data_IF_302562358628
#
_entry.id   IF_302562358628
#
_cell.length_a   1.000
_cell.length_b   1.000
_cell.length_c   1.000
_cell.angle_alpha   90.00
_cell.angle_beta   90.00
_cell.angle_gamma   90.00
#
_symmetry.space_group_name_H-M   'P 1'
#
loop_
_entity.id
_entity.type
_entity.pdbx_description
1 polymer ?
#
# COMPACT_ATOMS: atom_id res chain seq x y z
N UNK A 1 -24.26 -24.66 -34.75
CA UNK A 1 -26.08 -24.33 -34.41
C UNK A 1 -26.30 -25.39 -33.00
N UNK A 2 -25.23 -24.88 -31.77
CA UNK A 2 -25.04 -25.42 -30.46
C UNK A 2 -26.22 -24.30 -29.78
N UNK A 3 -27.85 -24.63 -29.71
CA UNK A 3 -28.64 -23.63 -28.67
C UNK A 3 -27.78 -23.65 -26.63
N UNK A 4 -27.94 -22.52 -26.71
CA UNK A 4 -27.55 -21.64 -25.45
C UNK A 4 -28.78 -21.84 -24.66
N UNK A 5 -28.57 -23.10 -23.66
CA UNK A 5 -29.76 -23.28 -22.78
C UNK A 5 -29.47 -22.32 -21.43
N UNK A 6 -29.96 -20.86 -21.18
CA UNK A 6 -30.34 -20.30 -20.34
C UNK A 6 -30.97 -20.75 -18.97
N UNK A 7 -30.03 -20.59 -18.35
CA UNK A 7 -30.74 -21.02 -16.53
C UNK A 7 -31.86 -20.27 -16.18
N UNK A 8 -32.73 -20.77 -16.27
CA UNK A 8 -34.15 -19.82 -15.51
C UNK A 8 -33.83 -20.05 -13.64
N UNK A 9 -33.67 -18.48 -13.73
CA UNK A 9 -33.70 -18.42 -11.84
C UNK A 9 -35.23 -18.75 -11.20
N UNK A 10 -34.91 -19.67 -10.86
CA UNK A 10 -36.12 -19.65 -9.73
C UNK A 10 -36.39 -18.76 -8.69
N UNK A 11 -37.38 -18.18 -9.14
CA UNK A 11 -38.18 -17.08 -7.64
C UNK A 11 -38.39 -18.05 -6.52
N UNK A 12 -37.66 -17.54 -5.53
CA UNK A 12 -38.14 -17.97 -3.87
C UNK A 12 -39.40 -17.92 -4.07
N UNK A 13 -40.33 -18.65 -3.37
CA UNK A 13 -41.82 -18.82 -2.68
C UNK A 13 -41.45 -17.68 -1.77
N UNK A 14 -41.85 -16.33 -1.57
CA UNK A 14 -41.88 -15.38 -0.36
C UNK A 14 -41.36 -14.12 -0.47
N UNK A 15 -40.78 -13.50 -1.38
CA UNK A 15 -40.31 -12.71 -1.66
C UNK A 15 -41.40 -11.39 -2.31
N UNK A 16 -42.24 -10.61 -1.73
CA UNK A 16 -43.82 -10.30 -2.79
C UNK A 16 -43.39 -8.62 -3.56
N UNK A 17 -41.88 -8.39 -3.12
CA UNK A 17 -41.55 -7.27 -3.56
C UNK A 17 -40.27 -7.66 -5.17
N UNK A 18 -40.02 -8.66 -5.50
CA UNK A 18 -39.16 -9.06 -6.09
C UNK A 18 -37.57 -8.49 -5.97
N UNK A 19 -37.00 -7.57 -5.24
CA UNK A 19 -35.67 -7.11 -4.77
C UNK A 19 -35.02 -7.74 -4.05
N UNK A 20 -33.29 -7.72 -4.47
CA UNK A 20 -32.58 -8.66 -3.96
C UNK A 20 -32.08 -8.36 -2.50
N UNK A 21 -32.38 -9.49 -1.37
CA UNK A 21 -31.42 -9.05 0.03
C UNK A 21 -30.45 -8.40 -0.17
N UNK A 22 -30.60 -7.97 0.84
CA UNK A 22 -28.51 -7.23 1.20
C UNK A 22 -28.18 -8.24 1.04
N UNK A 23 -28.24 -10.25 1.37
CA UNK A 23 -27.98 -10.82 1.75
C UNK A 23 -27.28 -11.61 0.24
N UNK A 24 -28.70 -11.06 -0.84
CA UNK A 24 -28.10 -11.57 -2.36
C UNK A 24 -27.50 -10.59 -2.87
N UNK A 25 -27.88 -9.33 -2.74
CA UNK A 25 -26.53 -8.51 -3.50
C UNK A 25 -24.54 -8.66 -2.23
N UNK A 26 -24.62 -9.14 -1.51
CA UNK A 26 -23.51 -9.81 -0.97
C UNK A 26 -23.16 -11.44 -1.57
N UNK A 27 -23.97 -11.82 -1.97
CA UNK A 27 -23.63 -13.13 -2.68
C UNK A 27 -23.55 -12.98 -4.18
N UNK A 28 -24.05 -12.02 -4.79
CA UNK A 28 -23.62 -11.48 -5.93
C UNK A 28 -22.89 -10.78 -6.19
N UNK A 29 -22.06 -9.88 -5.56
CA UNK A 29 -20.87 -9.09 -5.25
C UNK A 29 -19.85 -10.13 -5.20
N UNK A 30 -20.06 -11.34 -4.35
CA UNK A 30 -18.96 -12.34 -4.02
C UNK A 30 -18.90 -12.97 -5.44
N UNK A 31 -20.06 -13.30 -6.60
CA UNK A 31 -19.98 -14.08 -7.28
C UNK A 31 -19.96 -13.60 -8.94
N UNK A 32 -20.09 -11.72 -8.70
CA UNK A 32 -19.69 -10.94 -9.59
C UNK A 32 -18.27 -10.52 -9.29
N UNK A 33 -17.46 -11.28 -8.16
CA UNK A 33 -16.25 -11.04 -7.82
C UNK A 33 -15.26 -11.10 -9.80
N UNK A 34 -14.73 -9.15 -9.61
CA UNK A 34 -13.85 -9.52 -10.41
C UNK A 34 -12.80 -10.36 -10.14
N UNK A 35 -12.46 -11.48 -11.23
CA UNK A 35 -12.05 -12.91 -10.89
C UNK A 35 -10.46 -12.87 -10.55
N UNK A 36 -10.47 -12.19 -9.20
CA UNK A 36 -9.06 -12.48 -8.51
C UNK A 36 -9.68 -14.22 -8.03
N UNK A 37 -8.80 -14.89 -9.44
CA UNK A 37 -8.52 -16.84 -9.16
C UNK A 37 -7.63 -16.34 -7.80
N UNK A 38 -8.00 -16.62 -6.44
CA UNK A 38 -6.80 -16.26 -5.43
C UNK A 38 -5.33 -16.87 -6.04
N UNK A 39 -5.01 -16.98 -6.79
CA UNK A 39 -3.34 -17.05 -7.24
C UNK A 39 -2.84 -16.72 -6.03
N UNK A 40 -2.54 -18.15 -5.04
CA UNK A 40 -2.04 -18.09 -3.77
C UNK A 40 0.05 -17.81 -4.26
N UNK A 41 0.00 -16.84 -4.63
CA UNK A 41 1.92 -16.47 -4.35
C UNK A 41 2.03 -17.33 -3.30
N UNK A 42 3.26 -17.95 -3.32
CA UNK A 42 3.76 -18.16 -2.16
C UNK A 42 5.12 -16.84 -1.86
N UNK A 43 5.81 -17.06 -0.83
CA UNK A 43 6.47 -16.06 0.33
C UNK A 43 7.90 -16.26 -1.26
N UNK A 44 8.58 -17.11 -2.06
CA UNK A 44 9.29 -17.09 -2.80
C UNK A 44 8.99 -16.06 -4.10
N UNK A 45 8.03 -16.86 -4.66
CA UNK A 45 7.60 -16.30 -5.92
C UNK A 45 6.71 -14.49 -5.60
N UNK A 46 6.80 -13.97 -4.33
CA UNK A 46 6.73 -12.89 -4.52
C UNK A 46 8.03 -11.96 -3.82
N UNK A 47 8.99 -12.92 -3.67
CA UNK A 47 10.64 -12.43 -3.11
C UNK A 47 11.08 -12.06 -4.87
N UNK A 48 10.94 -13.36 -5.53
CA UNK A 48 11.34 -13.01 -6.97
C UNK A 48 10.92 -11.90 -7.64
N UNK A 49 9.68 -11.83 -7.57
CA UNK A 49 8.85 -11.13 -8.56
C UNK A 49 9.45 -9.25 -7.85
N UNK A 50 9.54 -9.75 -6.64
CA UNK A 50 10.10 -8.16 -6.03
C UNK A 50 11.45 -7.78 -6.98
N UNK A 51 11.99 -8.80 -6.69
CA UNK A 51 14.07 -9.11 -7.17
C UNK A 51 13.69 -9.16 -8.78
N UNK A 52 12.64 -8.75 -9.35
CA UNK A 52 12.31 -8.91 -10.71
C UNK A 52 13.27 -8.06 -11.55
N UNK A 53 13.73 -7.90 -12.85
CA UNK A 53 14.61 -7.16 -13.77
C UNK A 53 13.59 -5.88 -14.29
N UNK A 54 12.10 -6.32 -14.59
CA UNK A 54 11.70 -5.39 -15.15
C UNK A 54 10.02 -5.26 -13.94
N UNK A 55 9.91 -3.89 -14.81
CA UNK A 55 9.35 -2.65 -13.82
C UNK A 55 7.77 -3.48 -12.97
N UNK A 56 7.32 -3.85 -14.35
CA UNK A 56 5.75 -4.50 -14.04
C UNK A 56 5.69 -5.77 -12.82
N UNK A 57 6.91 -6.50 -12.86
CA UNK A 57 6.99 -7.50 -11.54
C UNK A 57 7.45 -7.36 -10.39
N UNK A 58 7.57 -6.26 -10.07
CA UNK A 58 8.19 -5.18 -8.79
C UNK A 58 6.85 -4.91 -8.64
N UNK A 59 6.01 -4.19 -9.62
CA UNK A 59 4.64 -3.02 -8.82
C UNK A 59 4.14 -4.61 -8.93
N UNK A 60 3.72 -5.30 -9.56
CA UNK A 60 2.30 -6.05 -9.13
C UNK A 60 3.04 -6.85 -8.15
N UNK A 61 4.13 -7.34 -7.78
CA UNK A 61 4.49 -7.77 -5.99
C UNK A 61 4.04 -6.95 -5.18
N UNK A 62 4.30 -5.93 -5.35
CA UNK A 62 4.08 -5.05 -4.58
C UNK A 62 2.07 -4.86 -4.35
N UNK A 63 1.56 -4.86 -5.48
CA UNK A 63 0.16 -4.62 -5.49
C UNK A 63 -0.25 -5.66 -4.69
N UNK A 64 -0.16 -7.05 -4.85
CA UNK A 64 -0.17 -8.11 -4.19
C UNK A 64 -0.18 -8.03 -2.64
N UNK A 65 1.26 -7.63 -2.14
CA UNK A 65 1.61 -7.28 -1.16
C UNK A 65 0.56 -6.38 -0.36
N UNK A 66 -0.01 -5.37 -1.14
CA UNK A 66 -0.96 -4.32 -0.49
C UNK A 66 -2.42 -5.16 -0.82
N UNK A 67 -2.60 -5.72 -1.14
CA UNK A 67 -3.80 -6.26 -0.90
C UNK A 67 -3.96 -7.52 0.12
N UNK A 68 -3.15 -8.32 0.16
CA UNK A 68 -2.51 -8.68 1.20
C UNK A 68 -2.62 -8.84 2.30
N UNK A 69 -2.24 -7.38 2.57
CA UNK A 69 -2.50 -6.41 3.95
C UNK A 69 -3.86 -5.69 4.09
N UNK A 70 -4.46 -5.31 3.48
CA UNK A 70 -6.16 -5.47 3.57
C UNK A 70 -6.83 -6.32 4.24
N UNK A 71 -6.57 -7.27 3.45
CA UNK A 71 -7.26 -8.81 4.17
C UNK A 71 -7.11 -9.22 5.88
N UNK A 72 -6.09 -8.04 6.32
CA UNK A 72 -5.58 -8.53 7.77
C UNK A 72 -5.15 -9.69 8.34
N UNK A 73 -5.19 -10.14 9.61
CA UNK A 73 -4.14 -11.34 9.59
C UNK A 73 -4.37 -12.53 8.98
N UNK A 74 -4.97 -12.93 8.42
CA UNK A 74 -5.20 -14.00 7.62
C UNK A 74 -3.66 -14.16 6.57
N UNK A 75 -3.06 -13.30 6.55
CA UNK A 75 -1.58 -13.66 5.51
C UNK A 75 -0.34 -12.78 6.41
N UNK A 76 -0.74 -12.41 7.36
CA UNK A 76 0.12 -11.89 8.20
C UNK A 76 1.38 -12.49 8.19
N UNK A 77 1.58 -13.62 8.46
CA UNK A 77 2.66 -14.44 8.84
C UNK A 77 3.75 -14.81 7.14
N UNK A 78 2.96 -14.73 6.14
CA UNK A 78 3.59 -14.54 4.91
C UNK A 78 4.35 -12.81 4.96
N UNK A 79 2.84 -11.78 4.93
CA UNK A 79 3.84 -10.58 5.30
C UNK A 79 4.53 -10.26 5.77
N UNK A 80 5.29 -11.04 7.02
CA UNK A 80 6.10 -10.72 8.05
C UNK A 80 7.53 -11.48 7.81
N UNK A 81 7.32 -12.17 6.93
CA UNK A 81 8.69 -12.67 6.24
C UNK A 81 9.91 -12.27 6.24
N UNK A 82 10.97 -11.99 7.01
CA UNK A 82 12.08 -11.30 6.57
C UNK A 82 12.38 -11.19 5.71
N UNK A 83 12.50 -11.88 4.44
CA UNK A 83 12.59 -12.32 2.96
C UNK A 83 11.69 -11.47 2.06
N UNK A 84 10.58 -11.21 2.48
CA UNK A 84 9.98 -10.10 1.78
C UNK A 84 9.99 -8.95 2.09
N UNK A 85 9.92 -8.10 3.64
CA UNK A 85 10.16 -7.00 3.89
C UNK A 85 11.76 -6.73 3.81
N UNK A 86 12.71 -7.55 3.76
CA UNK A 86 13.99 -6.70 3.33
C UNK A 86 14.59 -6.57 1.86
N UNK A 87 13.41 -7.16 1.19
CA UNK A 87 13.52 -7.51 -0.11
C UNK A 87 12.35 -6.02 -0.40
N UNK A 88 11.04 -5.58 -0.34
CA UNK A 88 10.75 -4.36 -0.30
C UNK A 88 11.18 -3.81 -0.40
N UNK A 89 11.65 -2.85 1.44
CA UNK A 89 12.14 -1.95 2.00
C UNK A 89 13.14 -0.91 0.75
N UNK A 90 14.13 -1.77 0.58
CA UNK A 90 14.99 -1.03 -0.55
C UNK A 90 14.67 -0.55 -2.04
N UNK A 91 13.16 -1.32 -2.27
CA UNK A 91 12.71 -0.40 -3.57
C UNK A 91 11.59 0.83 -2.97
N UNK A 92 11.64 1.39 -1.98
CA UNK A 92 11.66 2.67 -1.84
C UNK A 92 12.35 3.54 -2.47
N UNK A 93 13.33 3.25 -2.61
CA UNK A 93 14.43 3.88 -3.35
C UNK A 93 14.82 3.42 -5.26
N UNK A 94 13.88 2.52 -5.56
CA UNK A 94 13.80 2.12 -7.26
C UNK A 94 14.12 3.26 -8.21
N UNK A 95 15.01 3.15 -9.02
CA UNK A 95 14.81 3.60 -9.74
C UNK A 95 13.17 4.37 -10.40
N UNK A 96 12.43 3.68 -10.71
CA UNK A 96 10.72 4.00 -10.94
C UNK A 96 9.96 4.06 -10.09
N UNK A 97 9.45 5.28 -10.66
CA UNK A 97 9.11 5.87 -9.33
C UNK A 97 7.43 4.96 -9.31
N UNK A 98 6.56 4.25 -10.33
CA UNK A 98 5.58 3.63 -9.88
C UNK A 98 5.73 2.47 -9.07
N UNK A 99 7.11 1.94 -9.04
CA UNK A 99 7.71 0.88 -7.92
C UNK A 99 7.22 1.62 -6.43
N UNK A 100 8.15 2.68 -6.64
CA UNK A 100 8.30 3.62 -4.99
C UNK A 100 7.02 3.55 -4.86
N UNK A 101 6.16 3.92 -5.70
CA UNK A 101 4.77 4.47 -4.64
C UNK A 101 3.97 3.21 -4.55
N UNK A 102 3.47 2.05 -5.25
CA UNK A 102 3.49 0.54 -5.25
C UNK A 102 3.94 0.08 -4.07
N UNK A 103 5.12 -0.07 -3.83
CA UNK A 103 6.11 -0.66 -2.44
C UNK A 103 5.80 0.36 -1.34
N UNK A 104 5.60 1.17 -1.33
CA UNK A 104 5.92 2.40 -0.27
C UNK A 104 4.11 2.60 0.41
N UNK A 105 3.17 2.26 -0.37
CA UNK A 105 1.75 2.28 -0.16
C UNK A 105 1.57 1.00 0.22
N UNK A 106 2.18 -0.61 -0.02
CA UNK A 106 2.35 -1.92 0.13
C UNK A 106 2.74 -1.90 1.94
N UNK A 107 3.65 -1.42 2.08
CA UNK A 107 4.35 -1.08 3.59
C UNK A 107 3.79 0.07 4.56
N UNK A 108 2.99 0.94 4.09
CA UNK A 108 2.10 1.63 4.27
C UNK A 108 0.96 0.86 5.11
N UNK A 109 0.58 0.09 4.18
CA UNK A 109 -0.74 -1.10 4.50
C UNK A 109 -0.35 -1.98 5.42
N UNK A 110 1.13 -2.61 5.68
CA UNK A 110 1.19 -3.90 6.47
C UNK A 110 1.67 -2.86 7.90
N UNK A 111 2.37 -1.47 8.54
CA UNK A 111 1.90 -0.95 8.88
C UNK A 111 1.34 -0.76 10.18
N UNK A 112 0.13 -0.23 8.99
CA UNK A 112 -1.42 0.00 9.54
C UNK A 112 -1.91 -1.66 9.98
N UNK A 113 -1.55 -2.64 10.34
CA UNK A 113 -2.07 -3.89 10.87
C UNK A 113 -2.00 -3.73 12.33
N UNK A 114 -1.20 -3.66 13.30
CA UNK A 114 -0.66 -3.30 14.77
C UNK A 114 0.64 -2.82 14.76
N UNK A 115 0.79 -2.35 16.08
CA UNK A 115 1.99 -1.47 16.53
C UNK A 115 3.04 -2.84 16.63
N UNK A 116 3.02 -3.82 16.59
CA UNK A 116 3.82 -5.30 17.07
C UNK A 116 4.66 -5.27 15.48
N UNK A 117 4.05 -5.01 14.65
CA UNK A 117 4.05 -5.02 13.19
C UNK A 117 5.14 -3.99 12.31
N UNK A 118 4.17 -3.20 13.51
CA UNK A 118 5.53 -1.65 12.68
C UNK A 118 6.78 -1.96 13.84
N UNK A 119 6.80 -2.63 14.68
CA UNK A 119 7.74 -3.17 15.62
C UNK A 119 9.01 -4.05 14.71
N UNK A 120 8.77 -4.73 13.97
CA UNK A 120 8.87 -5.74 12.69
C UNK A 120 9.75 -5.28 12.23
N UNK A 121 8.75 -4.21 11.12
CA UNK A 121 9.45 -3.18 10.09
C UNK A 121 10.82 -2.75 10.60
N UNK A 122 10.71 -1.91 11.91
CA UNK A 122 11.82 -1.23 12.48
C UNK A 122 13.00 -2.56 12.81
N UNK A 123 12.95 -3.39 12.87
CA UNK A 123 13.84 -4.74 13.11
C UNK A 123 14.51 -5.09 11.57
N UNK A 124 13.74 -5.05 10.59
CA UNK A 124 14.02 -4.97 9.42
C UNK A 124 14.53 -4.09 8.71
N UNK A 125 14.96 -3.43 9.56
CA UNK A 125 15.64 -1.74 9.02
C UNK A 125 14.70 -1.18 7.81
N UNK A 126 13.34 -1.07 7.89
CA UNK A 126 12.33 -0.45 6.88
C UNK A 126 13.09 1.58 7.05
N UNK A 127 12.94 1.80 7.96
CA UNK A 127 13.55 3.28 8.49
C UNK A 127 14.85 3.68 7.50
N UNK A 128 15.30 2.78 7.48
CA UNK A 128 16.82 3.50 6.82
C UNK A 128 16.61 3.92 5.23
N UNK A 129 16.12 2.91 4.72
CA UNK A 129 15.54 3.47 2.98
C UNK A 129 14.17 4.66 3.26
N UNK A 130 13.22 4.40 4.16
CA UNK A 130 12.09 5.34 4.11
C UNK A 130 12.81 6.50 4.71
N UNK A 131 14.23 7.23 5.64
CA UNK A 131 14.67 8.20 5.64
C UNK A 131 15.22 8.76 4.62
N UNK A 132 16.07 8.06 3.65
CA UNK A 132 16.86 8.24 2.78
C UNK A 132 15.49 9.38 1.70
N UNK A 133 14.42 7.96 1.18
CA UNK A 133 13.44 8.52 0.27
C UNK A 133 12.94 9.90 1.17
N UNK A 134 12.64 10.31 2.19
CA UNK A 134 12.38 11.16 2.95
C UNK A 134 13.34 12.47 2.75
N UNK A 135 14.31 12.32 2.68
CA UNK A 135 15.54 13.37 2.12
C UNK A 135 15.61 14.03 0.96
N UNK A 136 15.13 12.83 0.16
CA UNK A 136 15.35 13.27 -1.40
C UNK A 136 13.71 14.46 -1.65
N UNK A 137 12.75 15.05 -0.32
CA UNK A 137 12.35 15.85 -0.56
C UNK A 137 12.31 17.11 0.16
N UNK A 138 13.83 16.95 0.57
CA UNK A 138 14.33 18.30 1.20
C UNK A 138 14.85 19.12 0.34
N UNK A 139 14.23 20.43 0.36
CA UNK A 139 14.45 21.36 -0.73
C UNK A 139 13.61 22.46 -1.38
N UNK A 140 14.02 21.91 -2.73
CA UNK A 140 12.96 22.34 -3.72
C UNK A 140 11.90 21.59 -4.19
N UNK A 141 11.86 20.57 -3.96
CA UNK A 141 10.22 19.98 -4.45
C UNK A 141 9.06 20.42 -4.00
N UNK A 142 8.52 20.54 -4.88
CA UNK A 142 6.73 21.06 -4.41
C UNK A 142 5.60 20.22 -5.27
N UNK A 143 4.49 20.37 -4.83
CA UNK A 143 3.66 19.22 -5.02
C UNK A 143 3.06 20.09 -6.44
N UNK A 144 3.10 19.09 -7.54
CA UNK A 144 2.69 19.65 -9.33
C UNK A 144 1.14 20.32 -9.06
N UNK A 145 0.70 21.76 -9.16
CA UNK A 145 -0.40 22.10 -9.49
C UNK A 145 -1.36 21.79 -10.59
N UNK A 146 -0.55 21.04 -11.62
CA UNK A 146 -1.47 20.54 -13.09
C UNK A 146 -2.22 19.09 -12.77
N UNK A 147 -3.57 19.30 -12.57
CA UNK A 147 -4.89 18.30 -12.18
C UNK A 147 -5.19 17.62 -13.10
N UNK A 148 -3.94 17.94 -14.62
CA UNK A 148 -4.33 17.08 -16.05
C UNK A 148 -3.15 15.47 -15.80
N UNK A 149 -2.51 15.77 -14.29
CA UNK A 149 -1.20 14.49 -14.41
C UNK A 149 -1.07 14.09 -12.89
N UNK A 150 -1.10 12.64 -13.03
CA UNK A 150 -0.93 12.29 -11.57
C UNK A 150 0.28 12.65 -11.28
N UNK A 151 0.73 13.31 -9.69
CA UNK A 151 2.04 13.99 -9.26
C UNK A 151 2.45 12.66 -8.79
N UNK A 152 3.30 11.97 -9.24
CA UNK A 152 4.23 10.71 -8.42
C UNK A 152 4.75 10.89 -7.50
N UNK A 153 5.26 12.10 -7.00
CA UNK A 153 6.49 12.23 -6.63
C UNK A 153 5.27 13.00 -5.16
N UNK A 154 4.20 13.63 -5.31
CA UNK A 154 3.91 13.62 -4.32
C UNK A 154 2.46 12.54 -3.85
N UNK A 155 2.57 11.39 -4.73
CA UNK A 155 1.74 10.58 -4.02
C UNK A 155 2.77 9.29 -3.55
N UNK A 156 4.06 9.44 -3.73
CA UNK A 156 5.27 8.91 -3.25
C UNK A 156 5.18 9.48 -1.67
N UNK A 157 5.65 10.41 -1.61
CA UNK A 157 5.52 11.12 0.01
C UNK A 157 4.33 11.23 0.40
N UNK A 158 3.24 11.28 0.03
CA UNK A 158 1.84 11.29 1.06
C UNK A 158 2.10 9.50 1.96
N UNK A 159 1.82 8.81 0.82
CA UNK A 159 2.31 7.33 1.39
C UNK A 159 3.46 7.01 2.26
N UNK A 160 4.72 7.74 2.32
CA UNK A 160 5.92 7.68 3.05
C UNK A 160 5.78 8.56 4.09
N UNK A 161 4.90 9.26 4.24
CA UNK A 161 4.49 9.99 5.74
C UNK A 161 3.26 9.18 6.24
N UNK A 162 2.57 9.01 5.93
CA UNK A 162 1.95 7.62 6.50
C UNK A 162 2.57 6.61 6.75
N UNK A 163 3.45 6.10 6.42
CA UNK A 163 4.49 5.02 6.92
C UNK A 163 5.46 5.37 8.13
N UNK A 164 5.88 6.46 8.05
CA UNK A 164 6.69 6.70 9.10
C UNK A 164 5.72 7.30 10.40
N UNK A 165 4.63 7.60 10.04
CA UNK A 165 3.56 8.03 11.37
C UNK A 165 3.48 6.71 11.76
N UNK A 166 3.11 5.67 11.13
CA UNK A 166 2.50 4.28 11.98
C UNK A 166 4.02 3.83 12.60
N UNK A 167 4.94 4.14 12.04
CA UNK A 167 6.02 3.28 12.96
C UNK A 167 6.63 3.92 13.82
N UNK A 168 6.29 5.81 13.80
CA UNK A 168 6.74 6.83 15.14
C UNK A 168 5.73 6.22 16.16
N UNK A 169 4.52 6.22 16.31
CA UNK A 169 3.32 6.12 16.89
C UNK A 169 3.59 4.58 17.78
N UNK A 170 4.12 3.90 17.00
CA UNK A 170 4.27 2.30 17.39
C UNK A 170 5.44 1.99 18.41
N UNK A 171 6.65 2.70 18.13
CA UNK A 171 7.63 2.99 19.16
C UNK A 171 8.91 3.77 19.22
N UNK A 172 9.55 4.02 20.66
CA UNK A 172 10.63 4.62 20.64
C UNK A 172 11.87 4.85 19.75
N UNK A 173 11.74 3.46 19.51
CA UNK A 173 13.11 3.39 18.05
C UNK A 173 12.58 4.18 17.00
N UNK A 174 11.33 4.09 16.19
CA UNK A 174 11.23 5.20 15.38
C UNK A 174 11.23 6.73 15.42
N UNK A 175 11.01 7.15 16.37
CA UNK A 175 10.71 8.62 17.32
C UNK A 175 12.39 8.48 16.70
N UNK A 176 13.18 7.58 18.15
CA UNK A 176 14.74 8.21 17.76
C UNK A 176 15.56 8.52 16.42
N UNK A 177 15.41 7.72 15.56
CA UNK A 177 15.96 7.44 13.93
C UNK A 177 15.15 8.67 13.61
N UNK A 178 13.97 9.09 13.54
CA UNK A 178 13.20 10.39 13.56
C UNK A 178 13.89 11.70 13.63
N UNK A 179 14.27 11.98 15.29
CA UNK A 179 15.07 12.60 15.56
C UNK A 179 16.02 12.97 15.17
N UNK A 180 17.34 11.71 15.32
CA UNK A 180 18.53 11.73 14.97
C UNK A 180 18.83 11.88 13.39
N UNK A 181 17.81 11.93 12.35
CA UNK A 181 17.99 11.99 11.19
C UNK A 181 17.23 13.44 10.46
N UNK A 182 16.99 14.15 11.58
CA UNK A 182 16.03 15.66 11.82
C UNK A 182 15.15 15.86 10.62
N UNK A 183 14.09 14.51 10.61
CA UNK A 183 13.47 14.70 9.68
C UNK A 183 12.40 15.46 9.54
N UNK A 184 11.85 16.13 10.97
CA UNK A 184 11.60 17.40 10.72
C UNK A 184 11.89 18.55 10.30
N UNK A 185 13.10 18.48 9.94
CA UNK A 185 13.91 19.65 8.72
C UNK A 185 13.38 19.39 7.83
N UNK A 186 12.42 18.14 6.77
CA UNK A 186 12.13 17.92 5.47
C UNK A 186 10.38 18.14 5.96
N UNK A 187 9.91 17.74 7.05
CA UNK A 187 8.50 17.81 7.28
C UNK A 187 8.07 19.45 7.16
N UNK A 188 8.60 20.11 8.03
CA UNK A 188 7.91 21.23 8.88
C UNK A 188 7.75 22.32 7.94
N UNK A 189 8.14 22.51 6.57
CA UNK A 189 8.62 23.04 4.94
C UNK A 189 6.69 22.89 4.90
N UNK A 190 6.75 21.56 4.67
CA UNK A 190 5.37 20.75 3.91
C UNK A 190 4.13 21.67 4.63
N UNK A 191 4.18 21.89 6.04
CA UNK A 191 3.40 22.94 6.36
C UNK A 191 2.77 23.73 6.20
N UNK A 192 3.35 24.32 4.87
CA UNK A 192 2.89 25.56 4.42
C UNK A 192 2.16 25.22 3.08
N UNK A 193 0.52 25.43 3.20
CA UNK A 193 -0.79 25.51 2.82
C UNK A 193 -0.71 26.18 1.12
N UNK A 194 0.19 27.44 0.56
CA UNK A 194 0.10 28.12 -0.03
C UNK A 194 1.13 27.23 -0.93
N UNK A 195 2.08 26.74 -0.63
CA UNK A 195 2.98 26.30 -1.56
C UNK A 195 2.81 24.25 -1.54
N UNK A 196 2.24 24.05 -0.61
CA UNK A 196 2.39 22.37 -0.55
C UNK A 196 1.16 21.78 -0.76
N UNK A 197 -0.34 22.72 -0.63
CA UNK A 197 -1.28 22.14 -1.03
C UNK A 197 -1.71 21.61 0.17
N UNK A 198 -3.41 21.14 0.25
CA UNK A 198 -4.20 20.93 1.45
C UNK A 198 -3.59 19.59 1.64
N UNK A 199 -3.71 18.50 0.61
CA UNK A 199 -3.52 17.30 0.99
C UNK A 199 -2.23 16.72 1.66
N UNK A 200 -0.68 17.65 1.26
CA UNK A 200 0.33 17.37 1.56
C UNK A 200 0.57 17.96 2.99
N UNK A 201 -0.43 19.01 3.08
CA UNK A 201 -0.13 19.54 4.53
C UNK A 201 -0.95 19.07 5.66
N UNK A 202 -2.22 18.69 5.39
CA UNK A 202 -2.71 17.17 6.67
C UNK A 202 -2.09 16.00 7.05
N UNK A 203 -1.12 15.81 5.85
CA UNK A 203 -0.35 13.86 5.95
C UNK A 203 0.44 14.33 6.63
N UNK A 204 1.20 15.67 6.90
CA UNK A 204 2.39 15.87 7.91
C UNK A 204 1.77 16.47 9.05
#
# INVERSE_FOLDING_TARGET
MGKFKQRKHKARPGNPTGLPSVRDIDEEEDELGHGNTRVQHSVEELREMLQGCNVEERECAACVIANLAKDGSTSLGMLLEDSIIRTAAPLLLDKNLSVRHSVTGALRNISAISHDVCSTLVEYDVMTPLVTLLKEYRGEWKPCQDQAKIDSKSEIFYEAVHLLWNLCESGETAVSIFNRERLLDVLLPCLDVTKYGHRITIAV
#
